data_IF_582007998679
#
_entry.id   IF_582007998679
#
_cell.length_a   1.000
_cell.length_b   1.000
_cell.length_c   1.000
_cell.angle_alpha   90.00
_cell.angle_beta   90.00
_cell.angle_gamma   90.00
#
_symmetry.space_group_name_H-M   'P 1'
#
loop_
_entity.id
_entity.type
_entity.pdbx_description
1 polymer ?
#
# COMPACT_ATOMS: atom_id res chain seq x y z
N UNK A 1 -19.19 13.76 4.94
CA UNK A 1 -18.73 13.48 6.34
C UNK A 1 -18.11 14.28 6.38
N UNK A 2 -17.87 15.46 7.44
CA UNK A 2 -16.50 16.18 7.53
C UNK A 2 -15.84 15.80 8.73
N UNK A 3 -14.65 15.86 8.66
CA UNK A 3 -13.39 15.20 9.07
C UNK A 3 -13.46 16.27 10.66
N UNK A 4 -13.54 15.52 11.65
CA UNK A 4 -13.05 15.99 13.15
C UNK A 4 -12.37 17.29 12.95
N UNK A 5 -12.49 18.73 13.62
CA UNK A 5 -11.05 19.40 13.92
C UNK A 5 -9.93 18.84 14.51
N UNK A 6 -9.89 17.88 15.31
CA UNK A 6 -9.28 17.13 16.27
C UNK A 6 -7.63 16.17 14.96
N UNK A 7 -8.67 16.08 13.92
CA UNK A 7 -7.94 15.57 12.80
C UNK A 7 -6.99 16.06 12.04
N UNK A 8 -7.99 17.49 11.91
CA UNK A 8 -7.11 17.94 10.86
C UNK A 8 -5.98 19.16 11.65
N UNK A 9 -5.94 19.41 13.10
CA UNK A 9 -5.18 19.79 14.00
C UNK A 9 -3.54 18.85 13.81
N UNK A 10 -4.31 17.76 14.21
CA UNK A 10 -2.89 16.58 14.03
C UNK A 10 -1.89 16.90 12.27
N UNK A 11 -3.15 16.69 11.27
CA UNK A 11 -1.90 16.48 9.82
C UNK A 11 -1.24 18.01 9.70
N UNK A 12 -1.83 19.23 10.35
CA UNK A 12 -1.32 20.49 10.46
C UNK A 12 0.01 20.77 11.61
N UNK A 13 -0.06 19.96 12.36
CA UNK A 13 0.94 20.04 13.27
C UNK A 13 2.17 19.11 13.22
N UNK A 14 2.22 18.39 12.35
CA UNK A 14 3.14 17.43 12.17
C UNK A 14 3.98 17.14 10.67
N UNK A 15 3.25 17.69 9.99
CA UNK A 15 4.30 17.97 8.04
C UNK A 15 3.77 16.78 7.61
N UNK A 16 3.35 15.66 7.97
CA UNK A 16 2.53 14.20 7.20
C UNK A 16 1.60 14.27 6.58
N UNK A 17 2.23 14.29 5.53
CA UNK A 17 0.77 13.66 3.80
C UNK A 17 0.03 12.49 4.91
N UNK A 18 -0.98 12.37 4.81
CA UNK A 18 -1.38 10.88 5.40
C UNK A 18 -0.92 9.85 5.39
N UNK A 19 -0.68 9.38 4.39
CA UNK A 19 0.25 8.30 3.59
C UNK A 19 1.70 9.12 3.24
N UNK A 20 2.81 8.77 3.45
CA UNK A 20 4.10 8.61 2.51
C UNK A 20 4.24 8.34 1.71
N UNK A 21 4.84 9.25 0.42
CA UNK A 21 4.71 8.88 -0.87
C UNK A 21 5.26 7.38 -1.42
N UNK A 22 6.27 7.08 -0.69
CA UNK A 22 6.69 5.87 -0.93
C UNK A 22 5.46 4.76 -0.52
N UNK A 23 5.01 4.82 0.96
CA UNK A 23 3.69 3.68 0.72
C UNK A 23 2.25 3.54 0.00
N UNK A 24 2.56 4.97 -0.68
CA UNK A 24 1.43 5.34 -1.43
C UNK A 24 2.25 4.32 -3.16
N UNK A 25 3.37 4.64 -3.46
CA UNK A 25 3.14 4.03 -4.63
C UNK A 25 3.27 2.70 -4.24
N UNK A 26 3.94 2.19 -3.13
CA UNK A 26 3.95 0.47 -3.35
C UNK A 26 2.54 -0.14 -3.13
N UNK A 27 1.61 1.06 -2.40
CA UNK A 27 0.26 0.39 -2.60
C UNK A 27 -0.43 0.77 -3.89
N UNK A 28 -0.01 1.61 -4.82
CA UNK A 28 -0.72 1.45 -6.03
C UNK A 28 -0.41 0.60 -6.81
N UNK A 29 0.98 0.33 -6.47
CA UNK A 29 1.84 -0.85 -7.95
C UNK A 29 1.02 -2.01 -7.43
N UNK A 30 0.86 -2.57 -5.70
CA UNK A 30 0.51 -3.75 -5.45
C UNK A 30 -1.06 -3.81 -6.22
N UNK A 31 -2.18 -2.70 -5.69
CA UNK A 31 -3.33 -2.47 -5.99
C UNK A 31 -3.39 -2.69 -7.99
N UNK A 32 -2.72 -2.42 -8.54
CA UNK A 32 -2.37 -2.73 -10.07
C UNK A 32 -2.21 -4.12 -10.18
N UNK A 33 -1.45 -4.70 -9.82
CA UNK A 33 -1.01 -5.54 -10.30
C UNK A 33 -1.96 -6.98 -9.40
N UNK A 34 -3.02 -6.65 -9.04
CA UNK A 34 -4.19 -7.26 -8.14
C UNK A 34 -5.11 -7.26 -9.39
N UNK A 35 -5.64 -6.05 -9.60
CA UNK A 35 -6.27 -5.49 -10.56
C UNK A 35 -6.66 -5.85 -12.60
N UNK A 36 -5.23 -5.65 -12.28
CA UNK A 36 -4.28 -7.05 -13.61
C UNK A 36 -4.96 -8.35 -13.71
N UNK A 37 -5.00 -8.95 -12.32
CA UNK A 37 -5.57 -10.56 -12.61
C UNK A 37 -6.85 -10.57 -12.25
N UNK A 38 -7.61 -9.59 -12.49
CA UNK A 38 -9.10 -8.95 -11.52
C UNK A 38 -9.72 -10.39 -10.44
N UNK A 39 -8.59 -9.65 -9.57
CA UNK A 39 -8.74 -10.27 -7.89
C UNK A 39 -9.16 -8.89 -7.29
N UNK A 40 -9.55 -9.23 -6.54
CA UNK A 40 -10.13 -7.78 -5.01
C UNK A 40 -8.90 -8.35 -4.03
N UNK A 41 -8.69 -7.33 -3.49
CA UNK A 41 -7.42 -7.55 -2.19
C UNK A 41 -7.89 -8.23 -0.97
N UNK A 42 -9.12 -8.78 -1.13
CA UNK A 42 -9.41 -9.05 -0.10
C UNK A 42 -9.52 -10.85 -0.28
N UNK A 43 -9.98 -11.25 -1.67
CA UNK A 43 -9.76 -12.40 -2.50
C UNK A 43 -8.31 -12.50 -2.39
N UNK A 44 -7.23 -11.85 -2.78
CA UNK A 44 -5.98 -12.05 -2.77
C UNK A 44 -5.29 -12.69 -1.69
N UNK A 45 -5.19 -11.67 -0.66
CA UNK A 45 -4.70 -11.70 0.77
C UNK A 45 -5.62 -12.88 1.73
N UNK A 46 -6.74 -13.40 1.06
CA UNK A 46 -7.22 -15.09 1.61
C UNK A 46 -6.36 -15.92 1.27
N UNK A 47 -5.66 -16.03 -0.44
CA UNK A 47 -4.99 -16.88 -1.19
C UNK A 47 -3.59 -16.66 -0.96
N UNK A 48 -3.21 -15.84 -0.50
CA UNK A 48 -1.86 -15.23 -0.03
C UNK A 48 -1.46 -15.91 1.10
N UNK A 49 -2.94 -16.03 2.32
CA UNK A 49 -2.65 -16.14 3.58
C UNK A 49 -1.71 -14.95 4.28
N UNK A 50 -2.09 -13.54 4.00
CA UNK A 50 -1.86 -12.30 4.28
C UNK A 50 -3.17 -11.64 5.15
N UNK A 51 -3.22 -11.19 6.26
CA UNK A 51 -4.28 -9.99 7.11
C UNK A 51 -4.34 -8.77 5.82
N UNK A 52 -5.72 -8.75 5.43
CA UNK A 52 -6.23 -7.68 4.83
C UNK A 52 -6.00 -6.50 5.18
N UNK A 53 -6.27 -6.70 6.63
CA UNK A 53 -6.45 -5.51 7.36
C UNK A 53 -5.18 -4.14 7.60
N UNK A 54 -4.00 -4.34 7.53
CA UNK A 54 -3.09 -3.55 7.56
C UNK A 54 -3.11 -2.62 5.79
N UNK A 55 -3.50 -3.96 5.33
CA UNK A 55 -3.56 -3.04 3.89
C UNK A 55 -4.90 -2.16 3.72
N UNK A 56 -5.87 -2.69 4.04
CA UNK A 56 -7.44 -1.76 4.55
C UNK A 56 -7.28 -0.67 5.35
N UNK A 57 -6.53 -0.78 6.23
CA UNK A 57 -6.55 0.31 6.94
C UNK A 57 -5.47 1.59 6.47
N UNK A 58 -4.62 1.02 5.76
CA UNK A 58 -3.19 1.86 4.66
C UNK A 58 -4.33 2.55 3.88
N UNK A 59 -5.70 1.81 2.69
CA UNK A 59 -6.30 2.48 2.33
C UNK A 59 -6.98 3.29 2.71
N UNK A 60 -7.62 3.36 4.14
CA UNK A 60 -8.77 4.10 4.57
C UNK A 60 -8.23 5.19 5.38
N UNK A 61 -7.00 5.54 5.12
CA UNK A 61 -6.26 6.21 6.20
C UNK A 61 -6.38 6.35 7.39
N UNK A 62 -7.25 5.11 8.01
CA UNK A 62 -7.26 4.78 9.36
C UNK A 62 -5.61 4.25 10.11
N UNK A 63 -5.67 5.12 10.94
CA UNK A 63 -4.39 4.79 11.97
C UNK A 63 -3.31 4.49 11.42
N UNK A 64 -2.87 4.50 10.03
CA UNK A 64 -1.81 3.69 9.44
C UNK A 64 -1.09 4.65 8.38
N UNK A 65 0.05 5.17 8.96
CA UNK A 65 0.91 6.34 7.48
C UNK A 65 1.78 5.65 7.00
N UNK A 66 1.74 4.29 6.94
CA UNK A 66 2.96 3.58 6.26
C UNK A 66 2.71 2.02 6.10
N UNK A 67 3.46 1.70 5.02
CA UNK A 67 2.98 0.24 4.30
C UNK A 67 4.01 -0.65 4.87
N UNK A 68 3.60 -1.96 5.44
CA UNK A 68 3.77 -2.96 6.03
C UNK A 68 4.93 -3.44 5.49
N UNK A 69 6.42 -2.78 5.25
CA UNK A 69 7.22 -3.81 4.39
C UNK A 69 7.30 -5.35 4.54
N UNK A 70 7.29 -5.84 5.83
CA UNK A 70 7.18 -7.00 6.04
C UNK A 70 5.95 -7.53 5.10
N UNK A 71 5.34 -7.37 4.74
CA UNK A 71 4.21 -8.06 3.99
C UNK A 71 4.35 -8.26 2.61
N UNK A 72 5.93 -7.45 2.01
CA UNK A 72 6.21 -7.31 0.61
C UNK A 72 6.19 -8.64 -0.06
N UNK A 73 6.96 -9.18 0.92
CA UNK A 73 7.73 -10.82 0.47
C UNK A 73 6.23 -11.76 0.23
N UNK A 74 5.84 -11.70 1.29
CA UNK A 74 4.33 -12.88 1.15
C UNK A 74 3.30 -12.12 0.27
N UNK A 75 2.91 -10.71 -0.16
CA UNK A 75 2.33 -10.47 -1.43
C UNK A 75 3.08 -10.97 -2.52
N UNK A 76 4.16 -10.32 -2.78
CA UNK A 76 5.16 -11.22 -3.78
C UNK A 76 4.76 -12.83 -4.16
N UNK A 77 4.96 -13.36 -2.89
CA UNK A 77 4.97 -14.56 -3.00
C UNK A 77 3.23 -15.00 -3.78
N UNK A 78 2.23 -14.52 -3.30
CA UNK A 78 1.10 -14.57 -3.70
C UNK A 78 0.82 -14.39 -4.99
N UNK A 79 1.43 -13.35 -5.38
CA UNK A 79 1.37 -12.87 -7.10
C UNK A 79 2.41 -13.40 -8.03
N UNK A 80 3.36 -14.74 -7.02
CA UNK A 80 3.53 -14.94 -8.22
C UNK A 80 4.44 -15.03 -8.79
N UNK A 81 5.66 -13.66 -8.04
CA UNK A 81 6.24 -12.76 -8.59
C UNK A 81 7.34 -12.37 -8.01
N UNK A 82 9.03 -12.07 -7.90
CA UNK A 82 9.85 -11.99 -6.66
C UNK A 82 9.60 -10.37 -6.28
N UNK A 83 9.81 -9.73 -5.11
CA UNK A 83 10.42 -8.66 -4.89
C UNK A 83 10.63 -7.82 -5.78
N UNK A 84 12.08 -7.98 -6.60
CA UNK A 84 12.93 -7.41 -7.60
C UNK A 84 11.85 -7.47 -8.81
N UNK A 85 10.50 -7.97 -9.34
CA UNK A 85 9.99 -7.73 -10.11
C UNK A 85 8.75 -6.97 -9.63
N UNK A 86 8.48 -6.87 -8.19
CA UNK A 86 7.59 -5.73 -7.89
C UNK A 86 7.98 -4.53 -8.13
N UNK A 87 9.28 -4.08 -7.93
CA UNK A 87 9.35 -2.93 -8.06
C UNK A 87 10.19 -2.78 -9.75
N UNK A 88 9.96 -3.48 -10.69
CA UNK A 88 10.38 -3.15 -11.16
C UNK A 88 9.08 -2.37 -12.30
N UNK A 89 8.68 -1.66 -11.90
CA UNK A 89 8.22 -0.20 -12.31
C UNK A 89 8.14 1.20 -13.05
N UNK A 90 8.16 1.93 -13.71
CA UNK A 90 8.20 3.48 -13.57
C UNK A 90 6.85 3.88 -12.66
N UNK A 91 6.97 4.39 -11.63
CA UNK A 91 8.33 5.70 -11.27
C UNK A 91 9.33 4.93 -10.65
N UNK A 92 9.67 3.78 -9.96
CA UNK A 92 11.04 3.03 -9.14
C UNK A 92 12.01 3.13 -10.14
N UNK A 93 11.92 2.65 -11.06
CA UNK A 93 12.80 2.33 -12.24
C UNK A 93 13.58 4.07 -12.89
N UNK A 94 12.85 4.64 -12.75
CA UNK A 94 13.13 5.90 -13.33
C UNK A 94 14.27 7.09 -12.88
N UNK A 95 14.33 6.57 -11.28
CA UNK A 95 15.18 7.24 -10.14
C UNK A 95 16.50 6.53 -10.19
N UNK A 96 16.85 5.88 -10.55
CA UNK A 96 18.38 4.84 -11.21
C UNK A 96 19.46 5.02 -11.93
N UNK A 97 18.93 6.37 -12.46
CA UNK A 97 19.53 6.97 -13.72
C UNK A 97 20.89 7.98 -13.81
#
# INVERSE_FOLDING_TARGET
MEKSESVLAMEKNFKLDPIDPTSRLILYRFVTLIEQRGQSISSFCTLASVDPLPIIDLMTEENVTRFPIELLPALCSGLGISVRDFFDFPPYNEVEK
#
